data_IF_676247199516
#
_entry.id   IF_676247199516
#
_cell.length_a   1.000
_cell.length_b   1.000
_cell.length_c   1.000
_cell.angle_alpha   90.00
_cell.angle_beta   90.00
_cell.angle_gamma   90.00
#
_symmetry.space_group_name_H-M   'P 1'
#
loop_
_entity.id
_entity.type
_entity.pdbx_description
1 polymer ?
#
# COMPACT_ATOMS: atom_id res chain seq x y z
N UNK A 1 10.69 -2.20 16.09
CA UNK A 1 10.92 -3.47 15.42
C UNK A 1 12.53 -3.47 14.83
N UNK A 2 13.64 -2.43 15.71
CA UNK A 2 15.24 -2.66 15.05
C UNK A 2 15.52 -2.76 13.61
N UNK A 3 14.38 -1.43 13.01
CA UNK A 3 14.75 -1.30 11.25
C UNK A 3 15.89 -0.39 10.96
N UNK A 4 16.52 -0.23 10.30
CA UNK A 4 17.08 1.13 9.69
C UNK A 4 16.61 2.04 9.38
N UNK A 5 16.69 3.17 10.03
CA UNK A 5 16.02 4.34 9.96
C UNK A 5 16.02 4.64 8.80
N UNK A 6 17.29 4.67 8.18
CA UNK A 6 16.96 5.48 6.47
C UNK A 6 16.17 4.68 5.56
N UNK A 7 15.69 3.05 5.36
CA UNK A 7 14.51 1.97 5.25
C UNK A 7 13.41 2.61 5.29
N UNK A 8 13.06 3.01 6.79
CA UNK A 8 11.85 3.44 7.33
C UNK A 8 11.37 4.67 7.09
N UNK A 9 12.17 5.70 6.62
CA UNK A 9 12.27 6.90 5.93
C UNK A 9 11.95 7.32 4.78
N UNK A 10 12.03 6.23 4.10
CA UNK A 10 11.97 5.83 2.55
C UNK A 10 10.91 4.99 2.37
N UNK A 11 10.36 4.13 2.74
CA UNK A 11 9.46 2.98 2.79
C UNK A 11 8.04 3.40 2.94
N UNK A 12 8.04 3.93 4.71
CA UNK A 12 6.97 3.90 4.74
C UNK A 12 6.17 5.34 4.32
N UNK A 13 6.93 6.72 4.05
CA UNK A 13 5.83 7.52 3.31
C UNK A 13 5.45 7.07 2.31
N UNK A 14 6.32 5.85 0.80
CA UNK A 14 5.88 5.94 -0.23
C UNK A 14 4.91 5.36 0.01
N UNK A 15 5.39 4.13 0.91
CA UNK A 15 3.96 3.03 0.72
C UNK A 15 2.61 3.51 1.34
N UNK A 16 2.65 4.20 2.43
CA UNK A 16 1.54 5.03 2.66
C UNK A 16 0.76 6.10 1.59
N UNK A 17 1.16 5.78 0.77
CA UNK A 17 0.27 6.63 -0.52
C UNK A 17 0.25 5.90 -1.62
N UNK A 18 1.46 4.74 -2.17
CA UNK A 18 0.91 3.99 -3.56
C UNK A 18 0.85 2.45 -2.86
N UNK A 19 1.06 1.74 -2.09
CA UNK A 19 0.54 0.56 -1.23
C UNK A 19 -0.69 0.00 -0.93
N UNK A 20 -1.75 0.63 -1.52
CA UNK A 20 -2.89 0.88 -1.16
C UNK A 20 -3.92 -0.97 -1.54
N UNK A 21 -2.94 -2.21 -1.13
CA UNK A 21 -3.49 -3.36 -1.31
C UNK A 21 -5.06 -3.42 -0.94
N UNK A 22 -5.33 -2.91 0.61
CA UNK A 22 -6.73 -3.17 1.02
C UNK A 22 -7.36 -2.71 0.50
N UNK A 23 -7.52 -1.21 -0.25
CA UNK A 23 -8.25 -0.47 -1.44
C UNK A 23 -8.33 -1.39 -2.73
N UNK A 24 -7.34 -2.10 -3.67
CA UNK A 24 -7.34 -2.72 -4.47
C UNK A 24 -8.54 -4.13 -4.52
N UNK A 25 -7.64 -4.90 -3.46
CA UNK A 25 -8.75 -5.86 -2.77
C UNK A 25 -10.53 -5.17 -2.80
N UNK A 26 -10.25 -4.58 -2.03
CA UNK A 26 -11.99 -4.08 -1.54
C UNK A 26 -12.87 -3.86 -3.04
N UNK A 27 -12.29 -2.79 -4.35
CA UNK A 27 -12.57 -2.20 -5.57
C UNK A 27 -12.58 -3.71 -6.08
N UNK A 28 -11.86 -4.63 -5.98
CA UNK A 28 -12.37 -5.75 -7.02
C UNK A 28 -13.48 -6.84 -6.44
N UNK A 29 -13.28 -7.08 -5.07
CA UNK A 29 -14.14 -8.04 -4.33
C UNK A 29 -15.90 -6.92 -4.67
N UNK A 30 -15.80 -5.54 -4.51
CA UNK A 30 -17.13 -4.93 -4.53
C UNK A 30 -17.64 -5.00 -5.95
N UNK A 31 -16.55 -4.94 -7.20
CA UNK A 31 -17.21 -5.04 -8.66
C UNK A 31 -17.74 -6.64 -8.66
N UNK A 32 -17.01 -7.95 -8.22
CA UNK A 32 -17.32 -9.02 -7.90
C UNK A 32 -18.63 -9.19 -7.11
N UNK A 33 -18.95 -8.42 -6.60
CA UNK A 33 -20.49 -8.69 -5.52
C UNK A 33 -21.63 -7.67 -6.33
N UNK A 34 -21.38 -6.72 -6.78
CA UNK A 34 -22.61 -5.49 -8.08
C UNK A 34 -22.63 -7.12 -8.87
N UNK A 35 -21.63 -7.84 -9.59
CA UNK A 35 -22.11 -7.94 -10.52
C UNK A 35 -22.92 -9.65 -10.45
N UNK A 36 -22.49 -10.02 -9.06
CA UNK A 36 -23.37 -11.09 -8.80
C UNK A 36 -24.48 -10.89 -8.17
N UNK A 37 -24.80 -9.69 -7.15
CA UNK A 37 -26.19 -9.19 -7.23
C UNK A 37 -27.06 -8.69 -8.44
N UNK A 38 -26.68 -8.59 -9.53
CA UNK A 38 -27.24 -7.72 -10.69
C UNK A 38 -27.48 -9.49 -11.71
N UNK A 39 -26.99 -10.60 -10.91
CA UNK A 39 -27.18 -11.86 -12.10
C UNK A 39 -26.26 -11.71 -13.35
N UNK A 40 -25.30 -10.80 -13.39
CA UNK A 40 -24.55 -10.18 -14.75
C UNK A 40 -23.53 -11.54 -14.18
N UNK A 41 -23.03 -12.31 -15.66
CA UNK A 41 -21.84 -13.25 -15.82
C UNK A 41 -20.65 -12.52 -15.88
N UNK A 42 -19.78 -12.20 -15.30
CA UNK A 42 -18.54 -11.49 -15.62
C UNK A 42 -17.15 -12.97 -16.43
N UNK A 43 -17.29 -12.64 -17.53
CA UNK A 43 -16.07 -13.83 -18.16
C UNK A 43 -14.35 -13.57 -17.49
N UNK A 44 -13.90 -14.32 -17.54
CA UNK A 44 -12.44 -14.40 -17.38
C UNK A 44 -11.94 -12.77 -17.41
N UNK A 45 -12.11 -12.27 -19.00
CA UNK A 45 -11.33 -11.17 -19.00
C UNK A 45 -11.86 -10.18 -18.39
N UNK A 46 -12.95 -9.99 -18.21
CA UNK A 46 -13.67 -8.61 -16.82
C UNK A 46 -13.14 -9.01 -15.70
N UNK A 47 -12.82 -10.14 -14.99
CA UNK A 47 -11.69 -10.31 -13.79
C UNK A 47 -10.29 -9.93 -14.04
N UNK A 48 -9.97 -9.68 -15.12
CA UNK A 48 -8.76 -9.70 -15.31
C UNK A 48 -8.23 -7.69 -15.68
N UNK A 49 -9.51 -7.56 -16.36
CA UNK A 49 -9.73 -6.05 -16.15
C UNK A 49 -9.71 -5.57 -15.17
N UNK A 50 -10.73 -5.99 -14.47
CA UNK A 50 -11.47 -5.19 -12.44
C UNK A 50 -9.90 -5.54 -11.81
N UNK A 51 -9.33 -6.61 -12.13
CA UNK A 51 -7.76 -6.67 -11.21
C UNK A 51 -7.03 -5.23 -11.68
N UNK A 52 -6.69 -5.02 -12.59
CA UNK A 52 -5.75 -3.99 -13.42
C UNK A 52 -6.14 -2.63 -13.66
N UNK A 53 -7.71 -2.79 -13.47
CA UNK A 53 -8.07 -1.61 -13.13
C UNK A 53 -8.24 -0.87 -11.33
N UNK A 54 -8.64 -2.01 -10.86
CA UNK A 54 -8.68 -2.13 -9.58
C UNK A 54 -6.98 -1.89 -8.80
N UNK A 55 -6.38 -2.17 -8.96
CA UNK A 55 -4.53 -1.94 -8.72
C UNK A 55 -4.33 -0.46 -9.27
N UNK A 56 -4.58 -0.08 -10.30
CA UNK A 56 -4.42 1.44 -10.60
C UNK A 56 -5.20 2.39 -10.30
N UNK A 57 -6.22 2.07 -9.81
CA UNK A 57 -7.64 2.98 -8.96
C UNK A 57 -6.62 3.38 -7.35
N UNK A 58 -6.46 1.91 -6.72
CA UNK A 58 -5.68 2.63 -5.22
C UNK A 58 -4.37 2.97 -6.02
N UNK A 59 -3.23 3.00 -6.39
CA UNK A 59 -3.23 4.34 -6.30
C UNK A 59 -3.11 5.78 -6.33
N UNK A 60 -4.03 5.31 -7.53
CA UNK A 60 -4.68 6.98 -7.51
C UNK A 60 -5.57 7.37 -6.42
N UNK A 61 -5.95 6.88 -5.27
CA UNK A 61 -6.28 7.10 -4.26
C UNK A 61 -5.71 8.14 -2.93
N UNK A 62 -4.93 8.11 -2.66
CA UNK A 62 -4.69 8.69 -1.86
C UNK A 62 -4.20 10.44 -1.41
N UNK A 63 -4.36 10.98 -2.90
CA UNK A 63 -4.57 12.02 -2.79
C UNK A 63 -5.83 12.84 -3.20
N UNK A 64 -6.98 12.29 -3.04
CA UNK A 64 -8.40 12.73 -3.24
C UNK A 64 -8.90 12.59 -2.35
N UNK A 65 -9.63 13.79 -1.60
CA UNK A 65 -11.05 13.34 -0.43
C UNK A 65 -12.15 12.74 -1.04
N UNK A 66 -12.65 11.59 -0.40
CA UNK A 66 -13.80 10.59 -0.87
C UNK A 66 -13.58 9.76 -1.85
N UNK A 67 -11.90 9.35 -2.06
CA UNK A 67 -11.25 8.97 -3.78
C UNK A 67 -11.95 7.74 -3.68
N UNK A 68 -12.16 7.00 -2.85
CA UNK A 68 -12.62 5.29 -2.61
C UNK A 68 -14.40 5.09 -3.33
N UNK A 69 -15.31 6.41 -3.56
CA UNK A 69 -16.12 6.53 -4.46
C UNK A 69 -15.66 6.08 -5.50
N UNK A 70 -14.67 7.25 -6.21
CA UNK A 70 -14.52 7.65 -7.93
C UNK A 70 -13.80 6.89 -8.26
N UNK A 71 -13.22 5.98 -6.92
CA UNK A 71 -12.23 4.86 -7.88
C UNK A 71 -13.39 3.34 -7.70
N UNK A 72 -14.08 3.12 -7.35
CA UNK A 72 -15.02 2.00 -7.28
C UNK A 72 -16.08 2.61 -8.40
N UNK A 73 -16.21 3.87 -8.77
CA UNK A 73 -17.27 4.17 -9.75
C UNK A 73 -16.22 3.66 -11.72
N UNK A 74 -15.31 4.26 -11.38
CA UNK A 74 -13.92 3.51 -12.62
C UNK A 74 -14.17 2.30 -12.82
N UNK A 75 -13.81 1.17 -11.51
CA UNK A 75 -13.51 -0.16 -11.63
C UNK A 75 -14.85 -0.56 -12.08
N UNK A 76 -15.96 0.27 -11.83
CA UNK A 76 -17.28 -0.65 -12.35
C UNK A 76 -17.54 -0.27 -13.67
N UNK A 77 -17.59 1.15 -14.16
CA UNK A 77 -17.18 1.00 -15.64
C UNK A 77 -16.54 0.59 -16.92
N UNK A 78 -15.07 -0.14 -15.77
CA UNK A 78 -14.85 -1.40 -16.90
C UNK A 78 -15.43 -2.43 -17.11
N UNK A 79 -15.89 -2.65 -16.47
CA UNK A 79 -17.02 -3.86 -17.19
C UNK A 79 -18.36 -3.56 -17.62
N UNK A 80 -19.13 -2.34 -17.71
CA UNK A 80 -19.99 -2.18 -17.73
C UNK A 80 -21.10 -2.22 -16.94
N UNK A 81 -20.38 -2.05 -15.33
CA UNK A 81 -21.65 -2.31 -14.29
C UNK A 81 -22.29 -0.84 -14.17
N UNK A 82 -23.52 -0.51 -13.66
CA UNK A 82 -24.02 0.40 -13.25
C UNK A 82 -23.62 1.38 -11.93
N UNK A 83 -23.06 2.41 -11.55
CA UNK A 83 -22.84 3.36 -10.61
C UNK A 83 -23.63 3.36 -9.59
N UNK A 84 -24.53 3.16 -9.74
CA UNK A 84 -25.74 3.62 -9.10
C UNK A 84 -26.06 2.21 -7.68
N UNK A 85 -24.94 1.29 -8.44
CA UNK A 85 -24.88 0.03 -7.11
C UNK A 85 -24.17 0.00 -6.01
N UNK A 86 -23.13 1.14 -5.87
CA UNK A 86 -22.47 1.70 -5.29
C UNK A 86 -22.65 2.22 -3.66
N UNK A 87 -23.76 2.46 -4.20
CA UNK A 87 -24.77 2.86 -3.05
C UNK A 87 -24.94 1.60 -1.80
N UNK A 88 -24.82 1.11 -2.25
CA UNK A 88 -25.32 -0.29 -1.97
C UNK A 88 -24.16 -0.73 -0.65
N UNK A 89 -22.94 -0.84 -1.31
CA UNK A 89 -21.53 -0.63 -0.22
C UNK A 89 -21.28 0.55 0.71
N UNK A 90 -21.78 1.73 0.31
CA UNK A 90 -21.94 2.93 1.19
C UNK A 90 -22.29 2.67 2.33
N UNK A 91 -23.48 1.71 2.43
CA UNK A 91 -24.10 1.21 3.46
C UNK A 91 -22.89 0.62 4.23
N UNK A 92 -22.42 -0.24 4.47
CA UNK A 92 -21.03 -1.16 4.62
C UNK A 92 -19.86 -0.65 5.38
N UNK A 93 -19.44 0.30 4.28
CA UNK A 93 -18.04 1.05 3.93
C UNK A 93 -17.56 1.93 4.27
N UNK A 94 -18.32 2.61 5.87
CA UNK A 94 -17.05 2.90 7.44
C UNK A 94 -16.89 1.74 8.17
N UNK A 95 -17.31 0.84 8.14
CA UNK A 95 -16.58 -0.36 8.62
C UNK A 95 -15.66 -1.09 8.09
N UNK A 96 -15.75 -1.35 6.32
CA UNK A 96 -15.06 -1.86 5.70
C UNK A 96 -13.88 -1.24 5.37
N UNK A 97 -13.40 0.60 5.86
CA UNK A 97 -12.69 1.39 5.46
C UNK A 97 -11.53 1.03 6.57
N UNK A 98 -11.59 0.75 7.60
CA UNK A 98 -11.10 0.79 8.92
C UNK A 98 -10.10 -0.47 8.87
N UNK A 99 -10.53 -1.85 7.92
CA UNK A 99 -9.97 -3.11 8.23
C UNK A 99 -9.05 -2.78 7.10
N UNK A 100 -9.47 -2.15 5.77
CA UNK A 100 -9.06 -1.57 4.65
C UNK A 100 -7.59 -0.85 4.75
N UNK A 101 -7.66 0.35 5.76
CA UNK A 101 -6.82 1.03 6.08
C UNK A 101 -5.41 0.40 7.38
N UNK A 102 -5.98 -0.83 8.26
CA UNK A 102 -5.67 -1.61 9.19
C UNK A 102 -4.37 -2.49 7.81
N UNK A 103 -5.27 -2.55 7.21
CA UNK A 103 -4.30 -3.91 6.04
C UNK A 103 -3.48 -2.92 5.22
N UNK A 104 -3.60 -1.85 4.54
CA UNK A 104 -2.61 -1.27 4.29
C UNK A 104 -1.19 -0.95 5.20
N UNK A 105 -1.62 -0.32 6.18
CA UNK A 105 -0.31 -0.16 7.09
C UNK A 105 0.47 -1.08 7.67
N UNK A 106 -0.60 -2.52 7.41
CA UNK A 106 0.07 -3.67 7.95
C UNK A 106 0.93 -4.28 6.95
N UNK A 107 0.91 -3.83 5.28
CA UNK A 107 1.41 -4.37 4.15
C UNK A 107 2.79 -3.21 4.32
N UNK A 108 2.67 -2.08 4.30
CA UNK A 108 3.72 -1.31 4.57
C UNK A 108 5.00 -1.72 5.61
N UNK A 109 4.10 -1.99 6.86
CA UNK A 109 5.40 -2.42 7.69
C UNK A 109 6.07 -3.66 7.03
N UNK A 110 5.58 -4.65 6.49
CA UNK A 110 5.67 -5.67 6.38
C UNK A 110 7.23 -5.71 5.28
N UNK A 111 6.54 -4.35 4.43
CA UNK A 111 7.42 -4.45 2.89
C UNK A 111 8.39 -3.59 3.70
N UNK A 112 8.56 -2.92 4.86
CA UNK A 112 9.82 -2.47 5.48
C UNK A 112 10.71 -3.05 5.76
N UNK A 113 9.75 -4.51 6.07
CA UNK A 113 10.99 -5.45 7.27
C UNK A 113 11.51 -6.49 5.54
N UNK A 114 10.75 -6.63 4.91
CA UNK A 114 11.49 -6.78 3.76
C UNK A 114 12.49 -6.38 2.71
N UNK A 115 12.39 -5.17 2.48
CA UNK A 115 13.19 -4.20 2.02
C UNK A 115 14.45 -4.06 3.04
N UNK A 116 14.58 -4.10 4.04
CA UNK A 116 15.38 -3.82 5.35
C UNK A 116 16.85 -5.27 5.21
N UNK A 117 15.66 -5.92 5.07
CA UNK A 117 16.44 -7.64 5.27
C UNK A 117 16.86 -7.66 3.87
N UNK A 118 16.65 -7.50 2.82
CA UNK A 118 17.15 -7.81 0.88
C UNK A 118 18.39 -6.38 1.07
N UNK A 119 18.43 -5.33 1.70
CA UNK A 119 19.20 -4.16 1.68
C UNK A 119 20.16 -4.68 2.66
N UNK A 120 20.34 -5.39 3.55
CA UNK A 120 21.58 -5.21 4.53
C UNK A 120 23.25 -5.10 3.86
N UNK A 121 22.96 -5.78 2.47
CA UNK A 121 24.57 -5.42 1.97
C UNK A 121 25.15 -4.00 2.11
N UNK A 122 23.64 -3.55 0.99
CA UNK A 122 24.00 -2.05 0.99
C UNK A 122 24.03 -0.31 2.13
N UNK A 123 23.39 -1.56 3.27
CA UNK A 123 23.45 -0.36 4.54
C UNK A 123 25.10 -1.23 5.28
N UNK A 124 25.23 -2.13 5.20
CA UNK A 124 26.51 -2.15 5.68
C UNK A 124 27.95 -1.84 4.99
N UNK A 125 27.82 -1.59 3.65
CA UNK A 125 29.07 -1.18 2.54
C UNK A 125 28.36 0.48 2.97
N UNK A 126 27.71 1.20 3.10
CA UNK A 126 27.45 2.78 3.31
C UNK A 126 28.28 2.77 4.44
N UNK A 127 28.10 1.90 5.68
CA UNK A 127 28.37 2.28 7.16
C UNK A 127 29.85 2.54 7.27
N UNK A 128 30.65 1.47 6.04
CA UNK A 128 32.01 1.39 6.15
C UNK A 128 32.37 3.07 5.04
N UNK A 129 31.79 2.76 4.45
CA UNK A 129 32.41 4.20 3.43
C UNK A 129 31.92 5.54 4.45
N UNK A 130 30.94 5.76 5.09
CA UNK A 130 30.77 7.06 6.32
C UNK A 130 31.91 6.86 7.44
N UNK A 131 32.64 5.63 7.78
CA UNK A 131 33.39 5.48 8.62
C UNK A 131 34.61 6.05 8.18
N UNK A 132 35.17 5.78 7.00
CA UNK A 132 36.74 6.73 6.17
C UNK A 132 36.70 7.40 5.60
N UNK A 133 35.60 8.37 5.66
CA UNK A 133 35.26 9.85 5.03
C UNK A 133 34.55 10.96 6.60
N UNK A 134 34.47 10.18 7.55
CA UNK A 134 33.89 10.46 8.93
C UNK A 134 35.24 11.48 9.85
N UNK A 135 34.83 13.15 9.71
CA UNK A 135 35.71 13.62 10.76
C UNK A 135 36.09 12.64 11.96
N UNK A 136 37.31 12.87 13.02
CA UNK A 136 37.56 12.21 13.91
C UNK A 136 36.33 12.39 15.28
N UNK A 137 35.64 13.82 15.03
CA UNK A 137 34.83 13.90 16.10
C UNK A 137 33.46 13.20 15.69
N UNK A 138 32.95 12.79 14.58
CA UNK A 138 31.94 12.13 14.58
C UNK A 138 32.09 10.99 14.70
N UNK A 139 32.89 9.75 14.77
CA UNK A 139 33.53 8.79 14.77
C UNK A 139 33.47 8.27 16.79
N UNK A 140 33.24 9.51 17.25
CA UNK A 140 32.57 9.35 19.10
C UNK A 140 31.04 8.80 18.95
N UNK A 141 30.35 9.58 18.50
CA UNK A 141 28.81 9.21 18.48
C UNK A 141 28.56 7.76 18.08
N UNK A 142 29.16 6.91 16.78
CA UNK A 142 28.85 6.02 15.98
C UNK A 142 29.33 4.97 16.77
N UNK A 143 29.55 4.49 18.00
CA UNK A 143 30.44 3.59 19.50
C UNK A 143 29.18 3.04 19.82
N UNK A 144 28.48 2.18 19.96
CA UNK A 144 27.37 1.52 20.78
C UNK A 144 27.73 1.59 21.83
N UNK A 145 29.06 1.44 22.40
CA UNK A 145 29.14 0.63 23.63
C UNK A 145 30.71 0.19 24.30
N UNK A 146 31.36 1.08 24.78
CA UNK A 146 31.97 2.05 25.58
C UNK A 146 32.20 2.41 27.15
N UNK A 147 31.11 2.06 27.97
CA UNK A 147 31.04 1.97 29.53
C UNK A 147 31.21 0.58 30.37
N UNK A 148 31.41 0.42 30.91
CA UNK A 148 32.10 -0.53 31.89
C UNK A 148 31.15 -1.07 32.19
#
# INVERSE_FOLDING_TARGET
MGIDPRVTRFVIPVGATINMDGTALYEAVAALFIAQLRNIHLTFGHIVAVSVTATAASIGAAGIPQAGLITMVMVLDTVGLPAEDVTIIIAVDWLLDRFRTTINVMCDALGTILVNSLSKKDLSGEANGHLELAEPHELVELRPDQKE
#
